data_IF_965248661458
#
_entry.id   IF_965248661458
#
_cell.length_a   1.000
_cell.length_b   1.000
_cell.length_c   1.000
_cell.angle_alpha   90.00
_cell.angle_beta   90.00
_cell.angle_gamma   90.00
#
_symmetry.space_group_name_H-M   'P 1'
#
loop_
_entity.id
_entity.type
_entity.pdbx_description
1 polymer ?
#
# COMPACT_ATOMS: atom_id res chain seq x y z
N UNK A 1 -16.15 18.66 1.42
CA UNK A 1 -15.06 17.54 1.33
C UNK A 1 -14.96 17.08 2.88
N UNK A 2 -15.04 15.91 2.97
CA UNK A 2 -15.12 14.87 3.69
C UNK A 2 -13.38 14.77 3.76
N UNK A 3 -12.72 14.22 5.78
CA UNK A 3 -11.00 13.82 5.63
C UNK A 3 -11.60 12.69 6.18
N UNK A 4 -11.00 11.28 5.09
CA UNK A 4 -11.37 10.17 5.68
C UNK A 4 -10.15 9.44 6.32
N UNK A 5 -10.12 9.34 7.49
CA UNK A 5 -8.59 7.94 8.03
C UNK A 5 -8.55 6.80 7.38
N UNK A 6 -7.65 6.45 6.60
CA UNK A 6 -7.73 5.11 6.27
C UNK A 6 -6.25 4.37 6.98
N UNK A 7 -6.65 3.21 7.30
CA UNK A 7 -5.31 2.43 8.07
C UNK A 7 -5.33 1.50 7.18
N UNK A 8 -3.39 1.58 6.95
CA UNK A 8 -2.71 1.27 5.53
C UNK A 8 -1.50 0.15 5.82
N UNK A 9 -0.76 -0.99 4.76
CA UNK A 9 0.35 -1.15 5.68
C UNK A 9 0.26 -2.51 6.54
N UNK A 10 1.05 -2.58 6.59
CA UNK A 10 1.03 -4.03 7.68
C UNK A 10 0.60 -4.19 9.29
N UNK A 11 0.04 -4.69 9.91
CA UNK A 11 -1.03 -5.31 11.20
C UNK A 11 -0.52 -6.18 11.83
N UNK A 12 -1.13 -6.68 12.77
CA UNK A 12 -0.64 -8.03 13.58
C UNK A 12 -1.19 -9.46 12.87
N UNK A 13 -2.23 -9.30 11.42
CA UNK A 13 -2.51 -10.16 10.85
C UNK A 13 -1.55 -10.74 9.87
N UNK A 14 -1.55 -9.16 8.92
CA UNK A 14 -0.85 -9.13 7.56
C UNK A 14 0.52 -8.34 7.38
N UNK A 15 1.69 -8.71 7.68
CA UNK A 15 3.12 -8.20 7.79
C UNK A 15 3.88 -8.98 9.63
N UNK A 16 3.13 -8.29 10.42
CA UNK A 16 3.09 -8.74 11.87
C UNK A 16 4.45 -7.72 12.25
N UNK A 17 4.58 -6.44 11.91
CA UNK A 17 5.70 -5.71 12.11
C UNK A 17 5.68 -4.69 11.83
N UNK A 18 6.13 -3.26 12.64
CA UNK A 18 5.78 -2.12 12.09
C UNK A 18 6.49 -1.72 10.30
N UNK A 19 5.81 -0.55 9.78
CA UNK A 19 6.71 -0.18 8.24
C UNK A 19 7.88 0.92 8.97
N UNK A 20 9.08 0.78 8.38
CA UNK A 20 10.46 1.75 8.78
C UNK A 20 10.38 2.71 8.49
N UNK A 21 10.78 3.41 9.53
CA UNK A 21 11.17 4.85 9.25
C UNK A 21 12.54 4.73 8.81
N UNK A 22 13.39 4.98 7.49
CA UNK A 22 14.69 4.83 7.71
C UNK A 22 15.73 6.33 8.41
N UNK A 23 16.58 5.76 8.56
CA UNK A 23 17.75 6.95 9.28
C UNK A 23 17.83 7.93 8.48
N UNK A 24 17.50 8.57 7.25
CA UNK A 24 17.51 9.62 6.55
C UNK A 24 16.07 10.22 6.83
N UNK A 25 15.22 9.31 7.64
CA UNK A 25 13.59 9.94 8.11
C UNK A 25 12.28 9.94 6.63
N UNK A 26 12.97 9.16 5.67
CA UNK A 26 11.98 8.43 4.54
C UNK A 26 11.36 7.42 5.46
N UNK A 27 10.13 7.67 5.07
CA UNK A 27 8.86 6.56 5.85
C UNK A 27 8.51 5.72 4.82
N UNK A 28 8.53 4.27 4.69
CA UNK A 28 8.61 3.12 4.17
C UNK A 28 7.44 2.48 4.27
N UNK A 29 6.23 2.74 3.97
CA UNK A 29 4.70 1.88 4.31
C UNK A 29 5.14 0.74 3.10
N UNK A 30 5.20 -0.51 4.00
CA UNK A 30 5.26 -1.65 3.42
C UNK A 30 3.81 -2.29 2.97
N UNK A 31 3.67 -2.68 1.69
CA UNK A 31 2.89 -3.14 1.13
C UNK A 31 2.32 -3.94 1.82
N UNK A 32 1.02 -4.90 1.36
CA UNK A 32 0.20 -5.49 2.40
C UNK A 32 0.88 -7.09 1.95
N UNK A 33 1.29 -7.99 2.18
CA UNK A 33 1.10 -9.33 2.13
C UNK A 33 0.39 -10.15 1.18
N UNK A 34 0.24 -10.38 0.05
CA UNK A 34 -0.47 -11.30 -0.75
C UNK A 34 0.29 -12.31 -1.57
N UNK A 35 0.37 -13.55 -1.38
CA UNK A 35 1.42 -14.57 -2.26
C UNK A 35 0.27 -14.46 -3.34
N UNK A 36 -0.92 -14.37 -3.83
CA UNK A 36 -1.67 -14.53 -5.07
C UNK A 36 -1.58 -13.36 -6.03
N UNK A 37 -0.97 -12.40 -5.69
CA UNK A 37 -0.58 -10.82 -6.12
C UNK A 37 0.70 -11.19 -7.17
N UNK A 38 0.59 -10.63 -8.03
CA UNK A 38 1.44 -11.04 -9.29
C UNK A 38 3.06 -9.75 -9.42
N UNK A 39 2.63 -9.19 -8.58
CA UNK A 39 3.64 -7.95 -8.59
C UNK A 39 4.22 -8.45 -6.64
N UNK A 40 5.79 -8.60 -6.57
CA UNK A 40 6.60 -8.73 -5.49
C UNK A 40 7.28 -7.88 -5.19
N UNK A 41 7.52 -8.26 -3.46
CA UNK A 41 8.32 -7.55 -2.73
C UNK A 41 9.60 -6.57 -3.50
N UNK A 42 9.96 -7.91 -4.33
CA UNK A 42 11.47 -7.52 -4.84
C UNK A 42 10.93 -6.76 -6.83
N UNK A 43 9.82 -6.69 -6.76
CA UNK A 43 9.75 -5.42 -7.79
C UNK A 43 9.43 -4.27 -7.16
N UNK A 44 9.42 -4.22 -6.03
CA UNK A 44 8.90 -2.53 -5.50
C UNK A 44 10.17 -2.34 -4.58
N UNK A 45 10.37 -1.07 -5.03
CA UNK A 45 11.10 0.11 -4.36
C UNK A 45 10.94 0.77 -3.12
N UNK A 46 11.48 0.39 -2.04
CA UNK A 46 11.50 1.15 -0.78
C UNK A 46 12.68 2.23 -0.87
N UNK A 47 12.85 3.08 -1.10
CA UNK A 47 13.74 3.95 -1.51
C UNK A 47 15.00 4.04 -2.23
N UNK A 48 16.08 3.64 -2.38
CA UNK A 48 17.45 2.95 -3.08
C UNK A 48 17.34 1.51 -3.10
N UNK A 49 16.29 0.83 -2.17
CA UNK A 49 16.13 -0.74 -2.59
C UNK A 49 15.26 -1.56 -2.63
N UNK A 50 15.01 -2.25 -3.14
CA UNK A 50 13.75 -3.00 -3.32
C UNK A 50 13.20 -3.53 -1.52
N UNK A 51 12.15 -3.26 -1.80
CA UNK A 51 11.69 -3.61 -0.60
C UNK A 51 11.81 -5.14 -0.04
N UNK A 52 12.13 -5.82 -0.91
CA UNK A 52 12.46 -7.27 -0.51
C UNK A 52 13.63 -7.35 0.27
N UNK A 53 14.77 -6.63 -0.52
CA UNK A 53 15.90 -6.62 0.39
C UNK A 53 16.12 -5.91 1.78
N UNK A 54 15.65 -5.02 1.61
CA UNK A 54 15.53 -3.93 3.10
C UNK A 54 14.70 -4.79 3.71
N UNK A 55 13.59 -5.64 3.72
CA UNK A 55 12.62 -6.49 4.88
C UNK A 55 13.35 -7.74 5.45
N UNK A 56 14.63 -7.91 4.47
CA UNK A 56 15.52 -9.61 4.67
C UNK A 56 16.16 -8.66 5.53
N UNK A 57 16.67 -7.82 5.88
CA UNK A 57 17.38 -6.47 6.64
C UNK A 57 16.95 -6.59 8.24
N UNK A 58 15.51 -6.28 7.79
CA UNK A 58 14.68 -5.65 9.21
C UNK A 58 14.38 -6.88 9.87
N UNK A 59 13.74 -7.81 9.46
CA UNK A 59 12.63 -8.99 9.56
C UNK A 59 12.81 -10.02 8.82
N UNK A 60 13.80 -11.20 8.34
CA UNK A 60 13.21 -12.14 7.03
C UNK A 60 12.22 -13.35 7.11
N UNK A 61 11.51 -12.76 7.89
CA UNK A 61 9.67 -13.29 8.36
C UNK A 61 8.53 -12.56 7.89
N UNK A 62 7.51 -12.96 7.76
CA UNK A 62 6.27 -12.33 7.03
C UNK A 62 5.32 -12.90 7.61
N UNK A 63 4.32 -12.42 8.40
CA UNK A 63 3.03 -13.11 8.80
C UNK A 63 1.73 -12.65 7.82
N UNK A 64 1.34 -13.55 7.53
CA UNK A 64 0.00 -13.32 6.68
C UNK A 64 -0.97 -14.61 7.46
N UNK A 65 -1.91 -13.97 7.15
CA UNK A 65 -3.16 -14.38 8.32
C UNK A 65 -2.37 -15.17 9.78
N UNK A 66 -2.87 -16.65 9.82
CA UNK A 66 -1.83 -17.19 11.27
C UNK A 66 -0.76 -17.83 10.81
N UNK A 67 0.00 -17.48 10.17
CA UNK A 67 1.33 -17.62 9.95
C UNK A 67 2.40 -16.97 9.86
N UNK A 68 3.30 -17.38 9.87
CA UNK A 68 4.89 -16.43 9.81
C UNK A 68 5.58 -17.30 8.74
N UNK A 69 6.16 -17.00 7.99
CA UNK A 69 6.47 -17.52 6.53
C UNK A 69 7.74 -16.68 6.26
N UNK A 70 9.00 -17.78 5.79
CA UNK A 70 10.64 -17.16 5.53
C UNK A 70 9.90 -16.15 4.00
N UNK A 71 10.43 -14.92 4.37
CA UNK A 71 10.47 -14.07 3.37
C UNK A 71 10.98 -14.68 2.04
N UNK A 72 10.89 -14.63 0.79
CA UNK A 72 11.14 -15.05 -0.57
C UNK A 72 11.05 -14.20 -1.10
N UNK A 73 11.97 -14.21 -2.44
CA UNK A 73 12.03 -13.21 -3.89
C UNK A 73 11.18 -13.28 -4.33
N UNK A 74 10.35 -14.58 -4.69
CA UNK A 74 9.20 -14.32 -5.32
C UNK A 74 8.01 -14.15 -4.36
N UNK A 75 8.05 -13.71 -3.16
CA UNK A 75 6.52 -13.47 -2.23
C UNK A 75 6.06 -12.44 -3.16
N UNK A 76 4.70 -12.02 -3.12
CA UNK A 76 4.15 -11.38 -3.60
C UNK A 76 3.28 -10.37 -2.86
N UNK A 77 2.73 -9.13 -3.17
CA UNK A 77 2.79 -8.07 -2.12
C UNK A 77 1.61 -7.51 -3.06
N UNK A 78 0.28 -6.99 -2.35
CA UNK A 78 -0.79 -6.12 -2.12
C UNK A 78 -0.73 -4.51 -2.14
N UNK A 79 0.30 -4.05 -3.35
CA UNK A 79 0.51 -2.31 -3.30
C UNK A 79 -0.34 -1.87 -3.34
N UNK A 80 -1.29 -1.14 -2.22
CA UNK A 80 -2.24 -0.70 -1.95
C UNK A 80 -2.02 0.09 -0.39
N UNK A 81 -2.24 1.37 -0.47
CA UNK A 81 -2.40 2.55 -1.74
C UNK A 81 -1.10 2.87 -2.13
N UNK A 82 -1.28 2.93 -3.47
CA UNK A 82 -0.28 3.19 -4.33
C UNK A 82 -0.17 4.55 -4.87
N UNK A 83 0.71 4.94 -3.93
CA UNK A 83 0.92 6.41 -3.97
C UNK A 83 1.91 7.33 -3.81
N UNK A 84 2.83 6.50 -4.37
CA UNK A 84 4.82 6.72 -4.52
C UNK A 84 4.81 6.40 -5.68
N UNK A 85 5.15 7.67 -6.87
CA UNK A 85 5.14 7.25 -8.00
C UNK A 85 6.63 6.50 -8.17
N UNK A 86 8.04 6.51 -7.55
CA UNK A 86 8.98 6.02 -7.97
C UNK A 86 8.81 4.27 -7.08
N UNK A 87 7.59 3.92 -6.96
CA UNK A 87 7.07 1.94 -5.89
C UNK A 87 7.92 1.40 -7.42
N UNK A 88 7.54 1.71 -8.12
CA UNK A 88 7.89 0.92 -9.70
C UNK A 88 7.24 1.47 -10.74
N UNK A 89 8.11 0.90 -11.96
CA UNK A 89 8.20 1.59 -13.24
C UNK A 89 6.29 1.96 -13.66
N UNK A 90 6.32 3.52 -13.80
CA UNK A 90 4.94 3.74 -14.57
C UNK A 90 5.21 3.96 -15.93
N UNK A 91 3.79 3.62 -16.28
CA UNK A 91 3.56 3.79 -17.53
C UNK A 91 2.81 5.17 -17.65
N UNK A 92 3.07 6.23 -18.92
CA UNK A 92 2.33 7.13 -19.12
C UNK A 92 0.90 7.57 -18.64
N UNK A 93 0.55 8.67 -17.57
CA UNK A 93 -0.51 9.34 -16.83
C UNK A 93 -0.63 8.58 -15.81
N UNK A 94 -0.32 7.73 -15.09
CA UNK A 94 -0.08 7.10 -14.27
C UNK A 94 -0.68 8.27 -13.15
N UNK A 95 -1.04 7.79 -12.40
CA UNK A 95 -1.68 8.71 -10.69
C UNK A 95 -2.23 7.98 -10.07
N UNK A 96 -1.83 8.19 -8.19
CA UNK A 96 -1.88 7.73 -7.61
C UNK A 96 -2.90 6.92 -7.39
N UNK A 97 -3.10 5.49 -6.61
CA UNK A 97 -4.87 4.73 -6.69
C UNK A 97 -4.68 4.34 -5.45
N UNK A 98 -5.90 4.18 -5.03
CA UNK A 98 -6.54 3.04 -4.13
C UNK A 98 -7.34 2.43 -4.37
N UNK A 99 -7.34 0.90 -3.81
CA UNK A 99 -8.97 -0.24 -3.92
C UNK A 99 -9.38 0.17 -2.72
N UNK A 100 -10.59 -0.73 -2.77
CA UNK A 100 -11.60 -0.57 -1.93
C UNK A 100 -12.41 -1.87 -2.41
N UNK A 101 -12.78 -2.58 -1.26
CA UNK A 101 -13.90 -3.64 -2.05
C UNK A 101 -14.78 -4.10 -0.99
N UNK A 102 -15.73 -5.01 -1.09
CA UNK A 102 -16.20 -5.61 0.14
C UNK A 102 -17.26 -4.96 1.27
N UNK A 103 -16.95 -4.72 2.46
CA UNK A 103 -17.95 -3.95 3.96
C UNK A 103 -17.30 -2.73 3.96
N UNK A 104 -16.21 -2.91 3.29
CA UNK A 104 -15.14 -1.58 3.19
C UNK A 104 -15.48 -0.49 2.56
N UNK A 105 -15.46 -1.23 0.92
CA UNK A 105 -16.09 -0.30 0.13
C UNK A 105 -17.80 0.72 0.27
N UNK A 106 -18.54 -0.65 0.79
CA UNK A 106 -20.05 -0.72 1.25
C UNK A 106 -20.04 0.26 2.09
N UNK A 107 -19.02 0.72 2.75
CA UNK A 107 -18.95 1.91 4.09
C UNK A 107 -19.07 2.64 3.68
N UNK A 108 -17.61 3.34 2.43
CA UNK A 108 -17.66 4.54 1.88
C UNK A 108 -18.65 4.64 0.83
N UNK A 109 -19.61 4.04 0.74
CA UNK A 109 -20.63 4.14 -0.31
C UNK A 109 -21.61 4.84 0.48
N UNK A 110 -21.99 3.92 1.86
CA UNK A 110 -22.99 4.63 2.91
C UNK A 110 -22.34 5.84 3.53
N UNK A 111 -21.17 6.09 3.58
CA UNK A 111 -20.94 7.32 4.01
C UNK A 111 -21.13 8.64 3.17
N UNK A 112 -21.09 8.41 1.74
CA UNK A 112 -21.27 9.20 0.56
C UNK A 112 -19.80 9.66 0.42
N UNK A 113 -18.62 8.87 0.53
CA UNK A 113 -17.56 9.21 -0.02
C UNK A 113 -17.63 10.14 -1.40
N UNK A 114 -16.89 11.13 -2.03
CA UNK A 114 -17.20 11.38 -2.92
C UNK A 114 -15.76 12.14 -3.86
N UNK A 115 -16.27 12.48 -5.19
CA UNK A 115 -14.95 13.63 -5.62
C UNK A 115 -14.41 14.20 -4.52
N UNK A 116 -13.16 14.91 -4.41
CA UNK A 116 -13.20 16.22 -3.69
C UNK A 116 -12.97 15.87 -1.65
N UNK A 117 -13.02 14.91 -1.79
CA UNK A 117 -13.00 13.94 -0.26
C UNK A 117 -11.70 13.70 -0.34
N UNK A 118 -10.62 13.36 0.76
CA UNK A 118 -9.72 13.35 1.13
C UNK A 118 -9.21 12.25 1.98
N UNK A 119 -8.50 11.45 1.35
CA UNK A 119 -7.67 9.92 2.20
C UNK A 119 -6.48 10.49 3.18
N UNK A 120 -6.36 10.09 4.13
CA UNK A 120 -5.14 10.18 5.05
C UNK A 120 -4.81 8.52 5.58
N UNK A 121 -3.45 8.06 5.09
CA UNK A 121 -3.18 7.15 5.01
C UNK A 121 -2.33 7.08 6.30
N UNK A 122 -3.23 6.43 7.25
CA UNK A 122 -1.41 6.17 8.21
C UNK A 122 -1.84 4.31 8.80
N UNK A 123 -0.46 4.60 9.34
CA UNK A 123 0.36 2.82 9.40
C UNK A 123 0.92 2.82 10.70
N UNK A 124 1.34 1.60 10.99
CA UNK A 124 2.49 1.22 12.16
C UNK A 124 3.42 1.32 11.54
N UNK A 125 4.22 2.12 12.32
CA UNK A 125 5.31 2.55 12.23
C UNK A 125 6.98 2.68 13.17
N UNK A 126 8.01 2.07 13.02
CA UNK A 126 9.02 2.42 13.72
C UNK A 126 10.11 2.73 13.57
N UNK A 127 11.13 3.78 14.11
CA UNK A 127 12.59 4.10 13.75
C UNK A 127 13.19 3.37 13.28
N UNK A 128 14.25 3.30 12.19
CA UNK A 128 15.15 2.35 12.33
C UNK A 128 16.82 3.35 12.15
N UNK A 129 17.51 2.05 12.49
CA UNK A 129 19.35 2.36 12.64
C UNK A 129 20.13 1.88 11.68
N UNK A 130 20.91 1.76 11.05
CA UNK A 130 22.07 1.24 10.60
C UNK A 130 23.12 0.53 11.57
N UNK A 131 23.49 -1.06 11.68
CA UNK A 131 23.37 -1.72 12.11
C UNK A 131 25.15 -2.58 11.73
N UNK A 132 26.16 -2.26 11.84
CA UNK A 132 26.87 -2.78 10.86
C UNK A 132 26.89 -3.15 9.33
N UNK A 133 26.19 -1.91 8.73
CA UNK A 133 26.03 -2.25 7.68
C UNK A 133 24.35 -2.66 6.99
N UNK A 134 23.39 -3.26 8.46
CA UNK A 134 22.43 -3.34 8.14
C UNK A 134 21.20 -2.63 8.57
N UNK A 135 20.04 -2.93 8.03
CA UNK A 135 18.90 -1.76 8.47
C UNK A 135 18.42 -2.61 9.82
N UNK A 136 18.12 -1.96 10.95
CA UNK A 136 17.12 -2.71 12.33
C UNK A 136 16.75 -1.70 12.94
N UNK A 137 15.40 -2.19 13.68
CA UNK A 137 14.97 -1.70 14.38
C UNK A 137 15.31 -0.95 15.43
N UNK A 138 15.22 0.81 15.84
CA UNK A 138 15.70 0.85 17.02
C UNK A 138 15.10 0.84 18.38
N UNK A 139 16.14 -0.18 18.72
CA UNK A 139 15.86 -0.41 20.32
C UNK A 139 15.32 0.65 21.73
N UNK A 140 15.84 1.55 21.26
CA UNK A 140 15.17 3.34 22.22
C UNK A 140 14.03 3.49 21.51
N UNK A 141 13.36 3.43 20.21
CA UNK A 141 12.37 3.91 19.45
C UNK A 141 11.60 3.19 19.43
N UNK A 142 10.11 3.18 19.81
CA UNK A 142 8.71 2.86 20.11
C UNK A 142 7.82 3.03 18.80
N UNK A 143 6.98 1.46 18.70
CA UNK A 143 6.43 1.61 17.30
C UNK A 143 5.29 3.12 17.65
N UNK A 144 4.67 3.61 16.26
CA UNK A 144 3.66 4.39 16.13
C UNK A 144 2.90 4.83 15.62
N UNK A 145 1.52 5.39 15.44
CA UNK A 145 1.08 5.67 14.42
C UNK A 145 1.15 6.75 13.62
N UNK A 146 1.59 6.54 12.49
CA UNK A 146 2.25 7.95 11.55
C UNK A 146 1.40 7.85 10.36
N UNK A 147 0.52 9.15 9.57
CA UNK A 147 0.05 9.57 8.67
C UNK A 147 1.26 9.87 7.89
N UNK A 148 1.51 8.87 6.51
CA UNK A 148 2.40 8.38 5.82
C UNK A 148 2.56 8.97 4.40
N UNK A 149 0.99 10.12 4.13
CA UNK A 149 0.34 9.93 2.82
C UNK A 149 -1.06 10.61 2.57
N UNK A 150 -1.46 10.74 1.75
CA UNK A 150 -3.21 11.16 1.44
C UNK A 150 -3.48 11.23 -0.40
N UNK A 151 -4.21 10.79 -0.30
CA UNK A 151 -4.95 10.88 -1.74
C UNK A 151 -6.43 12.03 -1.75
N UNK A 152 -6.49 12.84 -2.36
CA UNK A 152 -7.56 13.60 -3.13
C UNK A 152 -8.34 12.86 -3.56
N UNK A 153 -9.45 12.58 -3.89
CA UNK A 153 -10.14 11.70 -4.60
C UNK A 153 -10.28 12.77 -5.75
N UNK A 154 -10.57 12.70 -6.98
CA UNK A 154 -10.31 12.75 -8.54
C UNK A 154 -11.20 11.73 -8.90
N UNK A 155 -11.62 10.74 -9.24
CA UNK A 155 -12.29 9.95 -9.95
C UNK A 155 -12.32 8.50 -9.13
N UNK A 156 -13.99 7.97 -8.71
CA UNK A 156 -14.00 6.98 -8.35
C UNK A 156 -14.70 5.92 -9.36
N UNK A 157 -14.13 4.46 -9.48
CA UNK A 157 -14.18 3.72 -10.61
C UNK A 157 -14.65 2.85 -10.31
N UNK A 158 -15.83 2.40 -10.69
CA UNK A 158 -15.79 0.59 -10.48
C UNK A 158 -15.54 -0.10 -11.19
N UNK A 159 -14.58 -1.01 -10.80
CA UNK A 159 -13.70 -2.25 -11.33
C UNK A 159 -14.25 -3.36 -11.80
N UNK A 160 -15.47 -3.63 -12.01
CA UNK A 160 -16.07 -4.85 -12.63
C UNK A 160 -15.62 -5.66 -13.72
N UNK A 161 -16.44 -6.99 -13.61
CA UNK A 161 -15.87 -7.34 -14.94
C UNK A 161 -15.73 -6.73 -16.49
N UNK A 162 -16.84 -6.01 -16.44
CA UNK A 162 -17.03 -5.30 -17.58
C UNK A 162 -16.16 -4.32 -18.11
N UNK A 163 -15.82 -3.40 -16.98
CA UNK A 163 -14.56 -2.80 -17.26
C UNK A 163 -13.69 -3.14 -17.69
N UNK A 164 -13.07 -2.22 -18.70
CA UNK A 164 -11.88 -2.23 -19.84
C UNK A 164 -10.82 -1.49 -19.06
N UNK A 165 -9.83 -2.33 -18.54
CA UNK A 165 -8.98 -1.35 -17.53
C UNK A 165 -7.51 -0.72 -18.22
N UNK A 166 -7.14 0.50 -17.96
CA UNK A 166 -6.28 0.90 -19.01
C UNK A 166 -4.93 0.58 -18.17
N UNK A 167 -3.80 0.48 -19.50
CA UNK A 167 -2.97 0.06 -19.20
C UNK A 167 -2.28 0.33 -18.02
N UNK A 168 -2.27 1.61 -18.16
CA UNK A 168 -1.46 2.48 -17.07
C UNK A 168 -1.81 2.25 -15.44
N UNK A 169 -2.81 1.44 -15.29
CA UNK A 169 -3.35 1.17 -13.95
C UNK A 169 -3.56 -0.74 -13.79
N UNK A 170 -3.02 -1.76 -14.83
CA UNK A 170 -3.41 -2.50 -15.04
C UNK A 170 -2.39 -3.80 -14.10
N UNK A 171 -1.44 -3.32 -13.73
CA UNK A 171 -0.80 -3.40 -12.66
C UNK A 171 -1.48 -3.68 -10.99
N UNK A 172 -2.46 -2.82 -10.93
CA UNK A 172 -2.53 -2.67 -9.99
C UNK A 172 -3.60 -3.83 -8.86
N UNK A 173 -3.16 -4.02 -7.98
CA UNK A 173 -4.25 -5.73 -7.46
C UNK A 173 -5.34 -5.16 -7.56
N UNK A 174 -6.56 -4.29 -7.59
CA UNK A 174 -8.06 -4.36 -7.61
C UNK A 174 -8.23 -3.76 -9.47
N UNK A 175 -7.17 -4.45 -10.33
CA UNK A 175 -7.51 -4.58 -11.59
C UNK A 175 -7.64 -5.81 -12.01
N UNK A 176 -6.70 -6.79 -11.37
CA UNK A 176 -6.59 -8.04 -11.52
C UNK A 176 -8.44 -8.62 -11.81
N UNK A 177 -8.53 -9.93 -12.68
CA UNK A 177 -9.64 -10.67 -12.93
C UNK A 177 -10.34 -11.07 -11.77
N UNK A 178 -9.43 -11.24 -10.89
CA UNK A 178 -9.84 -12.09 -9.45
C UNK A 178 -11.28 -11.13 -8.65
N UNK A 179 -10.18 -9.81 -8.70
CA UNK A 179 -11.18 -8.72 -7.94
C UNK A 179 -12.09 -7.82 -8.72
N UNK A 180 -11.55 -8.21 -10.23
CA UNK A 180 -13.15 -7.68 -10.90
C UNK A 180 -14.26 -8.61 -10.96
N UNK A 181 -14.13 -9.74 -10.41
CA UNK A 181 -15.02 -10.77 -10.12
C UNK A 181 -16.04 -10.71 -8.62
N UNK A 182 -15.56 -9.37 -8.12
CA UNK A 182 -16.40 -8.95 -6.92
C UNK A 182 -17.23 -7.65 -7.02
N UNK A 183 -18.46 -7.33 -7.32
CA UNK A 183 -19.39 -5.96 -7.95
C UNK A 183 -18.74 -4.62 -7.06
N UNK A 184 -18.69 -4.95 -5.69
CA UNK A 184 -18.19 -4.14 -4.98
C UNK A 184 -16.75 -3.36 -5.10
N UNK A 185 -16.28 -3.97 -6.26
CA UNK A 185 -14.71 -3.60 -6.74
C UNK A 185 -14.69 -2.44 -6.70
N UNK A 186 -13.80 -1.35 -6.25
CA UNK A 186 -13.61 0.24 -6.79
C UNK A 186 -12.56 1.09 -6.53
N UNK A 187 -11.67 1.60 -7.41
CA UNK A 187 -10.72 1.91 -7.60
C UNK A 187 -10.97 3.67 -7.46
N UNK A 188 -10.30 4.06 -6.17
CA UNK A 188 -10.06 5.85 -5.86
C UNK A 188 -8.76 6.11 -6.74
N UNK A 189 -9.00 7.15 -7.79
CA UNK A 189 -7.78 7.93 -8.21
C UNK A 189 -7.62 8.88 -7.80
N UNK A 190 -6.68 9.52 -7.80
CA UNK A 190 -6.34 10.66 -7.21
C UNK A 190 -6.30 11.87 -8.39
N UNK A 191 -6.64 13.02 -7.46
CA UNK A 191 -6.49 14.10 -8.77
C UNK A 191 -5.12 14.70 -8.82
N UNK A 192 -4.59 15.18 -9.65
CA UNK A 192 -3.78 15.74 -10.07
C UNK A 192 -2.94 16.93 -9.74
N UNK A 193 -3.49 17.38 -9.03
CA UNK A 193 -3.19 18.51 -8.10
C UNK A 193 -4.38 18.39 -6.70
N UNK A 194 -3.92 18.77 -5.39
CA UNK A 194 -4.81 19.30 -4.22
C UNK A 194 -5.54 20.10 -4.77
N UNK A 195 -6.52 20.37 -3.96
CA UNK A 195 -7.39 21.38 -4.25
C UNK A 195 -8.12 21.59 -2.65
N UNK A 196 -8.32 22.73 -2.09
CA UNK A 196 -8.70 23.26 -1.13
C UNK A 196 -10.62 23.54 -1.34
#
# INVERSE_FOLDING_TARGET
>A
MKVILSRKGFDSEFGGYPSPILPNGQMISLPIPDQNEELRYSDVMAGDLACYDLMRDLMPSIKSSNERIDLSNDFGCHLDPDIFKNAIHREPNWRPLFGQVDAAQGHLQKQDVRRDDLFLFFGSFRKTRNDDGKLAYDPHEKEMHVIFGYLQIGDIIKVDQKFDVPEWMSYHPHANNARKSNETNTIYVARDHLRA
#
